data_IF_721542064001
#
_entry.id   IF_721542064001
#
_cell.length_a   1.000
_cell.length_b   1.000
_cell.length_c   1.000
_cell.angle_alpha   90.00
_cell.angle_beta   90.00
_cell.angle_gamma   90.00
#
_symmetry.space_group_name_H-M   'P 1'
#
loop_
_entity.id
_entity.type
_entity.pdbx_description
1 polymer ?
#
# COMPACT_ATOMS: atom_id res chain seq x y z
N UNK A 1 -4.31 -0.48 -5.02
CA UNK A 1 -3.02 -0.68 -5.85
C UNK A 1 -3.90 0.14 -7.11
N UNK A 2 -2.59 1.15 -8.03
CA UNK A 2 -3.36 2.09 -8.47
C UNK A 2 -2.58 1.51 -10.06
N UNK A 3 -2.73 1.48 -11.03
CA UNK A 3 -2.42 0.76 -12.71
C UNK A 3 -2.43 2.03 -13.82
N UNK A 4 -1.57 3.16 -14.20
CA UNK A 4 -1.57 3.57 -15.61
C UNK A 4 -1.79 3.05 -16.49
N UNK A 5 -2.63 3.00 -17.89
CA UNK A 5 -3.00 2.22 -18.67
C UNK A 5 -2.62 3.05 -19.84
N UNK A 6 -1.99 2.90 -20.65
CA UNK A 6 -1.02 3.20 -21.81
C UNK A 6 -1.75 2.93 -22.94
N UNK A 7 -1.87 3.43 -24.32
CA UNK A 7 -2.32 3.22 -25.41
C UNK A 7 -0.84 2.00 -25.95
N UNK A 8 -2.14 1.74 -26.91
CA UNK A 8 -1.03 -0.22 -27.56
C UNK A 8 0.33 0.64 -28.32
N UNK A 9 1.42 0.53 -28.07
CA UNK A 9 2.40 0.85 -28.72
C UNK A 9 3.02 2.50 -28.84
N UNK A 10 2.04 3.25 -27.65
CA UNK A 10 2.37 4.21 -27.10
C UNK A 10 3.04 4.52 -26.00
N UNK A 11 3.90 5.59 -25.92
CA UNK A 11 3.59 6.56 -24.60
C UNK A 11 2.19 7.04 -23.94
N UNK A 12 1.62 7.35 -24.47
CA UNK A 12 1.01 8.02 -23.85
C UNK A 12 -0.32 7.59 -23.18
N UNK A 13 -0.65 8.10 -21.56
CA UNK A 13 -1.28 7.63 -21.11
C UNK A 13 -2.57 8.13 -20.92
N UNK A 14 -3.86 6.84 -21.13
CA UNK A 14 -4.83 6.92 -21.28
C UNK A 14 -5.57 7.29 -19.89
N UNK A 15 -5.77 6.61 -18.98
CA UNK A 15 -6.71 6.45 -17.83
C UNK A 15 -5.68 5.61 -16.88
N UNK A 16 -6.32 5.65 -15.27
CA UNK A 16 -5.93 4.79 -14.01
C UNK A 16 -6.89 3.81 -14.19
N UNK A 17 -6.23 2.33 -13.52
CA UNK A 17 -7.19 1.51 -13.17
C UNK A 17 -6.73 1.53 -11.66
N UNK A 18 -7.87 1.59 -10.56
CA UNK A 18 -7.71 1.90 -9.10
C UNK A 18 -8.49 0.60 -8.13
N UNK A 19 -7.74 -1.06 -8.19
CA UNK A 19 -7.97 -1.72 -7.29
C UNK A 19 -7.98 -1.49 -5.77
N UNK A 20 -8.85 -1.35 -5.19
CA UNK A 20 -9.01 -1.15 -3.75
C UNK A 20 -9.86 -2.33 -3.07
N UNK A 21 -9.06 -2.97 -1.99
CA UNK A 21 -9.58 -4.05 -0.71
C UNK A 21 -9.00 -3.51 0.66
N UNK A 22 -10.37 -3.79 1.42
CA UNK A 22 -9.85 -3.77 2.83
C UNK A 22 -9.38 -4.84 3.28
N UNK A 23 -8.52 -4.80 3.97
CA UNK A 23 -7.68 -5.60 4.94
C UNK A 23 -8.07 -5.33 6.22
N UNK A 24 -8.05 -6.68 6.87
CA UNK A 24 -9.40 -6.97 8.46
C UNK A 24 -8.02 -6.88 9.15
N UNK A 25 -6.52 -6.33 9.06
CA UNK A 25 -5.61 -5.64 9.91
C UNK A 25 -4.55 -5.82 8.99
N UNK A 26 -3.75 -4.39 9.69
CA UNK A 26 -2.68 -3.79 8.59
C UNK A 26 -1.93 -3.88 9.83
N UNK A 27 -1.72 -4.17 11.11
CA UNK A 27 -0.97 -3.96 12.06
C UNK A 27 -1.46 -3.07 13.46
N UNK A 28 -0.94 -2.47 14.20
CA UNK A 28 -1.60 -2.06 15.35
C UNK A 28 -0.89 -1.75 16.73
N UNK A 29 -1.73 -1.49 17.50
CA UNK A 29 -1.96 -1.68 19.03
C UNK A 29 -2.63 -3.02 19.47
N UNK A 30 -3.42 -3.06 18.35
CA UNK A 30 -4.64 -4.04 18.89
C UNK A 30 -5.04 -5.42 17.63
N UNK A 31 -5.10 -6.45 17.71
CA UNK A 31 -5.60 -6.59 16.44
C UNK A 31 -6.80 -6.35 15.63
N UNK A 32 -6.99 -6.37 14.47
CA UNK A 32 -8.37 -6.27 14.20
C UNK A 32 -8.09 -5.01 13.23
N UNK A 33 -9.73 -4.17 12.87
CA UNK A 33 -8.97 -2.94 11.66
C UNK A 33 -9.48 -1.69 12.42
N UNK A 34 -9.84 -2.07 13.54
CA UNK A 34 -9.95 -0.70 14.34
C UNK A 34 -9.61 -0.94 15.96
N UNK A 35 -7.99 -0.05 16.40
CA UNK A 35 -8.22 0.08 17.68
C UNK A 35 -9.05 1.27 18.27
N UNK A 36 -9.97 1.04 19.15
CA UNK A 36 -11.04 2.12 19.79
C UNK A 36 -9.58 2.62 20.92
N UNK A 37 -8.24 2.27 21.37
CA UNK A 37 -7.58 2.60 21.66
C UNK A 37 -6.45 3.79 21.79
N UNK A 38 -5.57 3.37 20.17
CA UNK A 38 -5.41 4.27 19.32
C UNK A 38 -5.53 5.75 19.25
N UNK A 39 -4.84 6.67 20.08
CA UNK A 39 -4.78 8.06 20.18
C UNK A 39 -3.84 9.00 19.22
N UNK A 40 -3.18 8.14 18.40
CA UNK A 40 -2.06 8.51 17.66
C UNK A 40 -2.19 7.59 16.15
N UNK A 41 -1.96 8.38 15.02
CA UNK A 41 -1.55 7.28 13.55
C UNK A 41 -1.37 5.98 13.64
N UNK A 42 0.51 6.36 13.98
CA UNK A 42 1.17 5.44 14.05
C UNK A 42 0.90 4.39 15.31
N UNK A 43 -0.51 4.47 15.54
CA UNK A 43 -0.64 3.27 16.47
C UNK A 43 -1.87 2.60 16.15
N UNK A 44 -2.17 3.02 14.66
CA UNK A 44 -3.25 2.10 13.81
C UNK A 44 -2.46 0.92 12.77
N UNK A 45 -1.20 1.08 13.16
CA UNK A 45 -0.54 -0.26 12.07
C UNK A 45 -0.03 1.06 11.10
N UNK A 46 0.40 0.25 9.96
CA UNK A 46 1.24 0.49 8.69
C UNK A 46 0.82 1.69 7.97
N UNK A 47 1.23 2.63 8.05
CA UNK A 47 0.73 4.09 7.10
C UNK A 47 1.62 4.13 5.53
N UNK A 48 1.10 3.70 4.23
CA UNK A 48 1.71 3.87 3.06
C UNK A 48 1.66 5.04 2.47
N UNK A 49 2.83 6.12 2.10
CA UNK A 49 2.79 7.00 1.36
C UNK A 49 2.78 6.31 0.49
N UNK A 50 2.62 7.39 -0.94
CA UNK A 50 2.22 6.62 -2.57
C UNK A 50 4.18 5.77 -3.23
N UNK A 51 4.22 4.74 -2.91
CA UNK A 51 4.87 4.08 -3.46
C UNK A 51 4.75 2.66 -4.40
N UNK A 52 5.64 2.93 -5.52
CA UNK A 52 5.73 2.59 -6.99
C UNK A 52 6.23 0.96 -6.50
N UNK A 53 4.93 0.48 -7.02
CA UNK A 53 5.21 -1.33 -6.08
C UNK A 53 5.66 -2.08 -7.19
N UNK A 54 5.46 -1.30 -8.55
CA UNK A 54 6.07 -2.52 -9.69
C UNK A 54 6.90 -1.11 -10.28
N UNK A 55 7.83 -1.31 -10.80
CA UNK A 55 9.12 -0.83 -11.89
C UNK A 55 9.66 -1.19 -13.16
N UNK A 56 9.25 -0.38 -14.07
CA UNK A 56 9.78 -1.46 -15.34
C UNK A 56 9.91 -3.12 -15.38
N UNK A 57 8.29 -3.43 -15.30
CA UNK A 57 7.71 -5.19 -15.66
C UNK A 57 8.51 -5.63 -13.90
N UNK A 58 9.23 -5.35 -13.10
CA UNK A 58 9.66 -5.99 -12.05
C UNK A 58 8.56 -5.62 -10.82
N UNK A 59 8.06 -6.30 -9.96
CA UNK A 59 7.54 -6.35 -8.51
C UNK A 59 8.88 -6.16 -7.37
N UNK A 60 8.44 -5.34 -6.99
CA UNK A 60 9.77 -4.67 -5.93
C UNK A 60 9.05 -5.22 -4.52
N UNK A 61 9.17 -6.45 -4.38
CA UNK A 61 8.54 -7.55 -3.61
C UNK A 61 9.13 -7.29 -2.23
N UNK A 62 10.27 -7.22 -1.96
CA UNK A 62 11.55 -7.05 -1.05
C UNK A 62 11.11 -5.35 -0.65
N UNK A 63 10.92 -4.70 -1.09
CA UNK A 63 10.13 -2.64 -0.77
C UNK A 63 9.65 -2.88 -0.13
N UNK A 64 8.67 -3.81 -0.72
CA UNK A 64 7.19 -4.15 -0.26
C UNK A 64 6.88 -4.45 1.09
N UNK A 65 7.61 -5.60 1.13
CA UNK A 65 8.07 -6.73 2.34
C UNK A 65 8.55 -5.61 3.35
N UNK A 66 9.81 -4.61 3.40
CA UNK A 66 9.92 -3.92 4.17
C UNK A 66 9.18 -2.91 4.92
N UNK A 67 8.47 -2.00 3.65
CA UNK A 67 7.51 -1.34 3.95
C UNK A 67 6.28 -1.62 4.86
N UNK A 68 5.64 -2.92 4.81
CA UNK A 68 4.80 -3.61 4.94
C UNK A 68 5.42 -4.66 6.86
N UNK A 69 6.46 -3.96 6.92
CA UNK A 69 7.25 -4.80 8.35
C UNK A 69 8.14 -3.85 9.39
N UNK A 70 8.36 -2.60 8.80
CA UNK A 70 9.39 -1.19 9.56
C UNK A 70 8.33 -0.85 10.33
N UNK A 71 7.35 -0.59 10.30
CA UNK A 71 6.49 0.70 11.45
C UNK A 71 6.29 0.09 12.89
N UNK A 72 6.23 0.52 13.91
CA UNK A 72 6.40 0.41 15.23
C UNK A 72 5.65 -0.65 15.58
N UNK A 73 4.18 -0.99 14.69
CA UNK A 73 3.39 -1.66 15.35
C UNK A 73 2.76 -2.43 13.74
N UNK A 74 3.65 -3.22 13.20
CA UNK A 74 3.32 -4.13 11.50
C UNK A 74 2.57 -5.17 12.01
#
# INVERSE_FOLDING_TARGET
VVTPVFGENSPDLLFFVAARGHHADIGGIAPGSMSPKASRIEEEGIYIDPFKLVARGRFREAEALELLTKAPYP
#
